data_IF_535677067685
#
_entry.id   IF_535677067685
#
_cell.length_a   1.000
_cell.length_b   1.000
_cell.length_c   1.000
_cell.angle_alpha   90.00
_cell.angle_beta   90.00
_cell.angle_gamma   90.00
#
_symmetry.space_group_name_H-M   'P 1'
#
loop_
_entity.id
_entity.type
_entity.pdbx_description
1 polymer ?
#
# COMPACT_ATOMS: atom_id res chain seq x y z
N UNK A 1 -5.97 11.41 -5.84
CA UNK A 1 -4.88 10.79 -6.76
C UNK A 1 -3.29 11.40 -6.21
N UNK A 2 -3.06 10.80 -5.74
CA UNK A 2 -1.85 11.98 -5.44
C UNK A 2 -0.09 11.94 -6.14
N UNK A 3 -0.05 10.57 -6.50
CA UNK A 3 1.14 10.39 -7.52
C UNK A 3 0.60 10.53 -9.15
N UNK A 4 -0.94 10.61 -9.35
CA UNK A 4 -1.06 11.23 -10.44
C UNK A 4 -0.95 13.19 -10.50
N UNK A 5 -0.81 13.15 -9.52
CA UNK A 5 -0.76 14.72 -9.73
C UNK A 5 0.76 15.21 -9.98
N UNK A 6 1.70 14.45 -9.63
CA UNK A 6 3.30 14.32 -10.10
C UNK A 6 3.35 15.26 -8.71
N UNK A 7 5.12 15.36 -8.43
CA UNK A 7 5.65 16.29 -7.70
C UNK A 7 6.26 15.69 -6.90
N UNK A 8 6.59 16.33 -5.00
CA UNK A 8 7.29 15.54 -4.15
C UNK A 8 5.65 14.61 -3.83
N UNK A 9 5.90 13.84 -3.01
CA UNK A 9 5.03 12.61 -2.54
C UNK A 9 5.48 11.76 -1.39
N UNK A 10 4.98 12.15 -0.15
CA UNK A 10 5.50 10.98 1.14
C UNK A 10 5.44 9.78 1.01
N UNK A 11 6.14 8.83 0.62
CA UNK A 11 6.16 8.01 1.09
C UNK A 11 6.46 7.32 2.33
N UNK A 12 6.23 6.38 2.73
CA UNK A 12 6.26 5.80 3.84
C UNK A 12 7.28 4.75 4.28
N UNK A 13 8.38 4.59 5.23
CA UNK A 13 9.76 3.42 4.85
C UNK A 13 9.01 2.38 5.78
N UNK A 14 10.00 1.33 6.02
CA UNK A 14 11.30 1.45 4.43
C UNK A 14 10.39 1.07 3.25
N UNK A 15 11.42 1.20 2.34
CA UNK A 15 11.06 0.86 1.18
C UNK A 15 10.90 -0.47 0.71
N UNK A 16 11.82 -1.11 1.11
CA UNK A 16 11.80 -2.89 1.54
C UNK A 16 11.29 -3.64 2.41
N UNK A 17 9.85 -2.54 2.89
CA UNK A 17 8.77 -3.78 3.86
C UNK A 17 8.14 -3.98 2.64
N UNK A 18 7.91 -5.37 3.75
CA UNK A 18 7.31 -6.92 2.63
C UNK A 18 5.77 -6.34 2.52
N UNK A 19 5.02 -6.65 2.05
CA UNK A 19 3.75 -6.46 1.60
C UNK A 19 3.01 -7.75 0.98
N UNK A 20 1.44 -8.88 1.32
CA UNK A 20 1.23 -9.07 1.06
C UNK A 20 -0.10 -8.64 0.76
N UNK A 21 -1.43 -8.94 -0.40
CA UNK A 21 -2.21 -8.71 -0.80
C UNK A 21 -2.92 -9.45 -1.74
N UNK A 22 -4.15 -9.64 -2.26
CA UNK A 22 -4.75 -10.12 -3.32
C UNK A 22 -5.54 -9.45 -3.76
N UNK A 23 -5.24 -9.29 -5.39
CA UNK A 23 -6.18 -8.65 -5.94
C UNK A 23 -7.31 -9.51 -5.82
N UNK A 24 -8.94 -8.58 -6.02
CA UNK A 24 -9.73 -9.21 -5.76
C UNK A 24 -10.38 -10.31 -7.34
N UNK A 25 -9.50 -10.01 -8.22
CA UNK A 25 -10.15 -11.02 -9.67
C UNK A 25 -9.30 -12.36 -9.21
N UNK A 26 -8.06 -12.78 -8.36
CA UNK A 26 -7.34 -13.64 -8.20
C UNK A 26 -8.24 -14.07 -7.29
N UNK A 27 -8.89 -13.76 -6.19
CA UNK A 27 -9.58 -14.09 -5.29
C UNK A 27 -10.83 -14.68 -5.97
N UNK A 28 -11.85 -14.01 -6.53
CA UNK A 28 -12.45 -14.55 -7.00
C UNK A 28 -12.19 -15.65 -8.31
N UNK A 29 -11.71 -15.91 -9.20
CA UNK A 29 -11.04 -17.46 -9.44
C UNK A 29 -10.90 -18.42 -8.72
N UNK A 30 -10.04 -17.87 -7.55
CA UNK A 30 -9.55 -18.95 -6.85
C UNK A 30 -10.96 -19.81 -5.87
N UNK A 31 -11.75 -18.69 -5.46
CA UNK A 31 -13.18 -18.88 -5.00
C UNK A 31 -14.03 -20.01 -5.58
N UNK A 32 -14.10 -19.28 -7.11
CA UNK A 32 -14.67 -19.90 -8.03
C UNK A 32 -14.21 -21.57 -8.48
N UNK A 33 -13.34 -21.18 -8.60
CA UNK A 33 -12.31 -22.98 -8.72
C UNK A 33 -12.31 -23.55 -7.54
N UNK A 34 -12.41 -23.28 -6.10
CA UNK A 34 -12.64 -24.22 -4.92
C UNK A 34 -14.12 -24.54 -4.85
N UNK A 35 -15.10 -23.88 -5.21
CA UNK A 35 -16.59 -24.43 -5.23
C UNK A 35 -15.91 -25.27 -6.19
N UNK A 36 -15.81 -25.06 -7.40
CA UNK A 36 -15.64 -26.45 -8.73
C UNK A 36 -15.21 -27.90 -8.28
N UNK A 37 -13.93 -27.69 -7.13
CA UNK A 37 -13.42 -28.74 -6.68
C UNK A 37 -13.44 -29.11 -5.37
N UNK A 38 -14.66 -28.45 -4.44
CA UNK A 38 -15.44 -29.24 -3.38
C UNK A 38 -14.58 -28.85 -2.05
N UNK A 39 -13.51 -27.87 -2.44
CA UNK A 39 -12.54 -27.15 -1.35
C UNK A 39 -13.05 -26.66 -0.01
N UNK A 40 -13.05 -27.25 1.01
CA UNK A 40 -13.55 -27.01 2.29
C UNK A 40 -12.80 -26.68 3.22
N UNK A 41 -13.12 -25.78 4.40
CA UNK A 41 -12.60 -25.46 5.49
C UNK A 41 -11.43 -23.78 5.17
N UNK A 42 -11.34 -23.53 5.95
CA UNK A 42 -10.41 -21.81 6.51
C UNK A 42 -9.33 -22.03 5.46
N UNK A 43 -9.02 -21.04 4.71
CA UNK A 43 -7.96 -20.55 3.92
C UNK A 43 -8.02 -19.08 4.15
N UNK A 44 -6.62 -18.81 4.02
CA UNK A 44 -5.99 -17.35 3.99
C UNK A 44 -5.99 -17.35 2.79
N UNK A 45 -6.65 -15.81 1.77
CA UNK A 45 -6.11 -15.80 0.33
C UNK A 45 -5.37 -14.50 0.49
N UNK A 46 -4.27 -14.41 0.24
CA UNK A 46 -3.10 -13.42 0.04
C UNK A 46 -1.94 -13.74 -0.59
N UNK A 47 -1.06 -13.05 -1.53
CA UNK A 47 -0.05 -13.48 -1.75
C UNK A 47 1.15 -13.88 -1.06
N UNK A 48 2.03 -14.82 -1.79
CA UNK A 48 3.18 -15.23 -0.38
C UNK A 48 3.77 -13.83 -0.14
N UNK A 49 4.19 -14.23 1.28
CA UNK A 49 4.96 -12.97 1.93
C UNK A 49 6.63 -12.80 0.92
N UNK A 50 6.50 -11.02 0.99
CA UNK A 50 7.75 -11.11 -0.07
C UNK A 50 6.81 -10.98 -1.23
N UNK A 51 5.80 -11.00 -1.65
CA UNK A 51 5.52 -10.86 -3.19
C UNK A 51 5.68 -9.45 -4.10
N UNK A 52 5.65 -8.30 -3.21
CA UNK A 52 5.81 -7.09 -3.67
C UNK A 52 6.74 -6.24 -2.24
N UNK A 53 6.83 -4.92 -2.48
CA UNK A 53 7.28 -4.56 -0.85
C UNK A 53 6.34 -3.00 -0.95
N UNK A 54 6.68 -2.55 -0.17
CA UNK A 54 5.90 -0.68 -0.28
C UNK A 54 6.34 0.24 -1.27
N UNK A 55 7.76 0.04 -1.86
CA UNK A 55 8.80 0.51 -2.46
C UNK A 55 8.08 0.12 -3.90
N UNK A 56 7.87 -1.03 -4.14
CA UNK A 56 6.88 -1.81 -5.60
C UNK A 56 6.11 -1.53 -5.88
N UNK A 57 4.76 -1.71 -4.74
CA UNK A 57 3.58 -0.82 -5.07
C UNK A 57 3.88 0.95 -5.11
N UNK A 58 4.49 1.49 -4.82
CA UNK A 58 4.07 2.69 -4.99
C UNK A 58 4.95 3.27 -6.09
N UNK A 59 5.91 2.50 -6.66
CA UNK A 59 6.73 2.40 -8.03
C UNK A 59 5.74 2.03 -9.35
N UNK A 60 4.95 0.79 -9.00
CA UNK A 60 3.82 0.66 -9.83
C UNK A 60 3.04 1.57 -9.76
N UNK A 61 2.33 2.21 -8.74
CA UNK A 61 1.32 3.52 -8.93
C UNK A 61 1.93 4.51 -9.72
N UNK A 62 3.57 4.77 -9.61
CA UNK A 62 3.77 5.72 -9.79
C UNK A 62 3.84 5.76 -11.36
N UNK A 63 4.45 4.68 -11.79
CA UNK A 63 4.77 4.06 -13.04
C UNK A 63 3.17 4.39 -14.05
N UNK A 64 2.08 4.09 -13.44
CA UNK A 64 0.74 3.30 -14.44
C UNK A 64 -0.10 5.06 -14.02
N UNK A 65 0.44 6.03 -13.56
CA UNK A 65 -0.55 7.00 -13.08
C UNK A 65 0.34 8.70 -14.08
N UNK A 66 1.63 7.90 -14.79
CA UNK A 66 2.10 9.27 -15.42
C UNK A 66 3.61 9.25 -14.94
N UNK A 67 4.34 8.95 -13.76
CA UNK A 67 5.56 8.78 -13.40
C UNK A 67 5.88 10.31 -13.00
N UNK A 68 5.37 11.22 -12.97
CA UNK A 68 5.52 12.21 -12.50
C UNK A 68 5.57 12.44 -11.17
N UNK A 69 5.42 11.74 -9.99
CA UNK A 69 5.62 12.05 -9.14
C UNK A 69 6.89 11.46 -8.53
N UNK A 70 7.76 12.12 -7.33
CA UNK A 70 8.58 12.15 -6.99
C UNK A 70 8.06 11.46 -5.23
N UNK A 71 9.26 10.28 -5.09
CA UNK A 71 8.81 9.38 -3.89
C UNK A 71 10.05 9.80 -3.11
N UNK A 72 9.53 10.36 -1.56
CA UNK A 72 9.73 11.13 -0.54
C UNK A 72 9.85 10.10 0.55
N UNK A 73 11.16 9.26 0.80
CA UNK A 73 10.76 7.84 1.47
C UNK A 73 11.47 9.00 2.95
N UNK A 74 9.99 9.17 3.71
CA UNK A 74 9.95 9.03 5.35
C UNK A 74 9.92 8.22 6.27
N UNK A 75 11.08 8.69 7.04
CA UNK A 75 11.00 7.03 8.10
C UNK A 75 9.90 7.09 8.99
N UNK A 76 9.39 5.69 9.22
CA UNK A 76 8.17 5.39 10.36
C UNK A 76 8.40 6.44 11.72
N UNK A 77 8.97 6.73 12.17
CA UNK A 77 8.90 7.65 13.18
C UNK A 77 8.72 9.02 12.70
N UNK A 78 9.34 9.63 12.08
CA UNK A 78 8.75 10.73 11.52
C UNK A 78 7.10 10.70 11.22
N UNK A 79 6.78 9.51 10.42
CA UNK A 79 5.26 9.69 9.53
C UNK A 79 4.38 9.37 10.93
N UNK A 80 4.85 8.87 11.91
CA UNK A 80 4.08 8.86 13.38
C UNK A 80 4.28 9.89 13.94
N UNK A 81 5.23 10.46 14.11
CA UNK A 81 5.48 11.68 15.17
C UNK A 81 4.55 13.32 14.43
N UNK A 82 4.67 12.89 12.83
CA UNK A 82 3.25 14.07 12.04
C UNK A 82 2.36 13.17 12.64
N UNK A 83 1.52 12.47 13.37
CA UNK A 83 0.38 12.26 13.59
C UNK A 83 -0.39 11.70 12.76
N UNK A 84 0.49 10.93 11.78
CA UNK A 84 -0.37 10.34 10.54
C UNK A 84 -0.70 9.07 10.86
N UNK A 85 -1.86 8.86 10.82
CA UNK A 85 -2.77 7.32 11.12
C UNK A 85 -2.43 6.16 10.22
N UNK A 86 -1.66 5.07 10.57
CA UNK A 86 -1.44 3.78 9.56
C UNK A 86 -2.56 3.59 8.92
N UNK A 87 -2.12 2.83 8.06
CA UNK A 87 -3.26 2.11 7.36
C UNK A 87 -4.61 2.98 6.45
N UNK A 88 -5.16 3.87 7.34
CA UNK A 88 -6.07 5.06 7.10
C UNK A 88 -5.84 6.05 6.50
N UNK A 89 -4.85 7.50 6.82
CA UNK A 89 -4.43 7.83 6.06
C UNK A 89 -2.83 7.53 5.09
N UNK A 90 -2.53 6.64 5.25
CA UNK A 90 -1.52 5.69 4.20
C UNK A 90 -2.23 4.26 3.96
N UNK A 91 -2.91 4.32 3.42
CA UNK A 91 -3.75 2.90 2.49
C UNK A 91 -2.28 1.71 2.55
N UNK A 92 -2.60 0.69 2.83
CA UNK A 92 -1.41 -0.51 2.80
C UNK A 92 -0.79 -0.42 3.85
N UNK A 93 0.22 1.00 4.04
CA UNK A 93 0.94 0.87 5.16
C UNK A 93 0.75 0.88 6.53
N UNK A 94 1.80 -0.09 7.20
CA UNK A 94 1.56 -0.04 8.88
C UNK A 94 2.92 0.25 8.87
N UNK A 95 3.50 0.35 10.08
CA UNK A 95 4.89 0.72 11.02
C UNK A 95 5.33 -0.57 11.17
N UNK A 96 6.61 -1.04 10.55
CA UNK A 96 7.44 -2.30 10.59
C UNK A 96 7.85 -2.60 11.89
N UNK A 97 6.95 -4.57 12.61
CA UNK A 97 7.12 -4.70 13.91
C UNK A 97 6.31 -4.13 14.60
N UNK A 98 5.48 -3.94 13.80
CA UNK A 98 3.88 -3.43 14.77
C UNK A 98 2.62 -4.84 15.03
N UNK A 99 2.11 -5.09 16.12
CA UNK A 99 1.13 -5.69 15.85
C UNK A 99 0.29 -5.92 14.61
N UNK A 100 0.18 -4.75 14.47
CA UNK A 100 -0.87 -4.74 12.68
C UNK A 100 -0.69 -5.07 11.44
N UNK A 101 1.14 -5.01 11.18
CA UNK A 101 1.95 -5.10 10.14
C UNK A 101 1.72 -6.92 10.55
N UNK A 102 2.28 -7.12 11.73
CA UNK A 102 2.52 -8.57 11.71
C UNK A 102 1.25 -9.24 11.28
N UNK A 103 -0.13 -8.74 11.79
CA UNK A 103 -1.39 -9.38 11.17
C UNK A 103 -2.16 -9.62 10.04
N UNK A 104 -1.41 -7.87 9.48
CA UNK A 104 -1.84 -8.55 8.00
C UNK A 104 -0.38 -8.42 6.87
N UNK A 105 0.60 -8.82 7.23
CA UNK A 105 1.22 -9.20 6.25
C UNK A 105 2.82 -9.97 6.66
N UNK A 106 1.82 -11.16 7.67
CA UNK A 106 2.46 -12.50 7.95
C UNK A 106 1.79 -13.55 7.79
N UNK A 107 0.73 -13.59 7.17
CA UNK A 107 -0.41 -14.45 6.85
C UNK A 107 -0.11 -15.78 6.16
N UNK A 108 0.01 -16.94 6.93
CA UNK A 108 0.39 -18.03 6.30
C UNK A 108 -0.46 -18.63 5.02
N UNK A 109 -0.68 -18.29 4.13
CA UNK A 109 -1.26 -18.94 2.57
C UNK A 109 -0.66 -20.26 2.19
N UNK A 110 0.05 -21.09 2.58
CA UNK A 110 0.92 -22.68 2.23
C UNK A 110 -0.60 -23.12 1.87
N UNK A 111 -1.69 -23.33 2.16
CA UNK A 111 -2.42 -24.05 1.98
C UNK A 111 -3.11 -23.72 0.73
N UNK A 112 -3.59 -21.93 0.81
CA UNK A 112 -3.91 -21.69 -0.73
C UNK A 112 -3.05 -21.79 -1.72
N UNK A 113 -1.91 -21.36 -1.83
CA UNK A 113 -0.95 -21.63 -2.60
C UNK A 113 -0.48 -23.30 -3.27
N UNK A 114 -1.09 -24.49 -1.91
CA UNK A 114 -0.82 -25.69 -2.55
C UNK A 114 -2.19 -26.19 -3.43
N UNK A 115 -3.34 -25.63 -3.71
CA UNK A 115 -4.65 -25.82 -4.22
C UNK A 115 -4.83 -24.84 -5.56
N UNK A 116 -3.58 -24.00 -6.05
CA UNK A 116 -3.20 -23.27 -7.29
C UNK A 116 -3.62 -22.11 -7.11
N UNK A 117 -3.76 -21.35 -6.22
CA UNK A 117 -3.89 -19.76 -6.25
C UNK A 117 -2.57 -19.14 -6.75
N UNK A 118 -2.97 -18.48 -7.62
CA UNK A 118 -2.29 -17.23 -8.32
C UNK A 118 -2.34 -16.36 -8.14
N UNK A 119 -1.16 -15.44 -7.70
CA UNK A 119 -1.41 -13.89 -7.13
C UNK A 119 -1.00 -13.41 -8.35
N UNK A 120 -1.16 -12.28 -9.02
CA UNK A 120 -0.43 -11.41 -10.15
C UNK A 120 0.19 -10.31 -9.37
N UNK A 121 1.50 -10.12 -10.18
CA UNK A 121 1.84 -9.20 -10.19
C UNK A 121 1.44 -8.00 -9.55
N UNK A 122 2.24 -6.28 -8.89
CA UNK A 122 1.17 -5.59 -8.32
C UNK A 122 1.12 -4.58 -9.44
N UNK A 123 1.78 -4.67 -10.47
CA UNK A 123 1.57 -4.14 -11.60
C UNK A 123 0.54 -3.89 -12.02
N UNK A 124 -0.26 -4.97 -12.64
CA UNK A 124 -1.56 -5.31 -13.43
C UNK A 124 -2.64 -5.02 -12.45
N UNK A 125 -2.48 -5.49 -11.20
CA UNK A 125 -3.41 -4.18 -10.09
C UNK A 125 -3.18 -3.07 -10.13
N UNK A 126 -2.30 -2.74 -9.78
CA UNK A 126 -2.14 -1.21 -10.06
C UNK A 126 -2.80 -0.27 -11.63
N UNK A 127 -2.29 -0.93 -12.33
CA UNK A 127 -2.53 -0.56 -13.93
C UNK A 127 -4.18 -0.79 -14.09
N UNK A 128 -4.61 -1.65 -13.49
CA UNK A 128 -6.27 -2.04 -13.83
C UNK A 128 -7.28 -1.22 -12.86
N UNK A 129 -6.52 -1.32 -11.69
CA UNK A 129 -7.24 -0.06 -10.58
C UNK A 129 -7.29 1.23 -10.67
N UNK A 130 -5.97 1.95 -11.78
CA UNK A 130 -6.27 3.09 -12.14
C UNK A 130 -6.79 2.97 -13.76
N UNK A 131 -6.97 2.39 -14.88
CA UNK A 131 -7.85 2.27 -15.75
C UNK A 131 -9.03 2.84 -15.20
N UNK A 132 -9.57 1.30 -13.94
CA UNK A 132 -11.02 1.42 -13.37
C UNK A 132 -11.57 3.12 -13.05
N UNK A 133 -10.66 3.65 -11.81
CA UNK A 133 -10.78 4.75 -11.27
C UNK A 133 -10.59 5.96 -12.61
N UNK A 134 -10.51 6.00 -13.51
CA UNK A 134 -9.94 6.94 -14.63
C UNK A 134 -11.99 6.98 -15.26
N UNK A 135 -12.23 5.94 -15.18
CA UNK A 135 -13.98 5.73 -15.85
C UNK A 135 -14.82 6.63 -14.59
N UNK A 136 -14.30 6.21 -14.13
CA UNK A 136 -14.99 6.90 -12.27
C UNK A 136 -14.63 8.51 -12.46
N UNK A 137 -13.34 9.17 -13.34
CA UNK A 137 -13.10 10.43 -13.16
C UNK A 137 -12.31 10.81 -11.84
N UNK A 138 -11.30 9.44 -11.72
CA UNK A 138 -10.58 9.28 -10.54
C UNK A 138 -10.73 9.49 -9.09
N UNK A 139 -12.02 9.38 -8.45
CA UNK A 139 -12.35 9.42 -7.59
C UNK A 139 -13.25 8.10 -7.23
N UNK A 140 -12.98 6.90 -6.10
CA UNK A 140 -12.96 6.09 -6.11
C UNK A 140 -14.80 6.19 -5.25
N UNK A 141 -16.04 5.20 -5.41
CA UNK A 141 -16.90 5.54 -4.22
C UNK A 141 -16.74 5.66 -2.99
N UNK A 142 -16.68 6.25 -2.27
CA UNK A 142 -16.88 6.49 -1.05
C UNK A 142 -18.56 5.54 0.03
N UNK A 143 -18.11 4.46 0.79
CA UNK A 143 -19.21 3.93 1.35
C UNK A 143 -19.14 4.92 2.83
N UNK A 144 -20.80 5.27 2.70
CA UNK A 144 -21.06 6.18 3.65
C UNK A 144 -20.73 5.90 5.09
N UNK A 145 -20.66 4.39 5.40
CA UNK A 145 -20.48 3.91 6.53
C UNK A 145 -19.14 3.75 7.20
N UNK A 146 -17.85 4.63 5.99
CA UNK A 146 -16.52 4.60 6.19
C UNK A 146 -16.41 5.64 6.27
N UNK A 147 -14.84 5.88 7.20
CA UNK A 147 -14.10 7.17 7.07
C UNK A 147 -13.38 7.65 6.04
N UNK A 148 -13.75 8.85 5.25
CA UNK A 148 -12.39 8.79 3.91
C UNK A 148 -11.32 8.51 4.11
N UNK A 149 -10.63 7.71 3.20
CA UNK A 149 -9.25 7.28 2.60
C UNK A 149 -8.09 8.67 2.55
N UNK A 150 -6.72 8.12 2.88
CA UNK A 150 -5.54 9.54 2.55
C UNK A 150 -5.20 10.03 3.45
N UNK A 151 -4.44 11.13 3.01
CA UNK A 151 -2.89 11.67 3.83
C UNK A 151 -4.22 13.54 2.94
N UNK A 152 -4.09 14.11 4.13
CA UNK A 152 -4.46 15.40 4.13
C UNK A 152 -3.12 16.10 3.36
N UNK A 153 -3.54 17.21 2.41
CA UNK A 153 -2.34 17.59 1.40
C UNK A 153 -1.61 18.65 2.14
N UNK A 154 -2.22 19.31 3.41
CA UNK A 154 -1.23 20.26 4.08
C UNK A 154 -0.79 19.24 4.95
N UNK A 155 -1.13 18.64 5.85
CA UNK A 155 -0.48 17.57 6.55
C UNK A 155 0.67 16.76 5.72
N UNK A 156 0.50 16.89 4.96
CA UNK A 156 1.91 16.10 3.50
C UNK A 156 2.84 17.02 3.33
N UNK A 157 2.22 18.52 2.85
CA UNK A 157 3.25 18.85 3.08
C UNK A 157 3.87 19.52 4.27
N UNK A 158 3.67 19.51 5.21
CA UNK A 158 4.29 19.93 6.57
C UNK A 158 5.61 19.07 6.57
N UNK A 159 5.35 17.67 6.20
CA UNK A 159 6.16 16.47 6.25
C UNK A 159 7.31 16.73 5.73
N UNK A 160 6.48 16.89 4.19
CA UNK A 160 8.11 17.29 3.17
C UNK A 160 8.98 18.01 3.55
N UNK A 161 8.09 19.53 4.03
CA UNK A 161 9.03 20.30 4.52
C UNK A 161 9.96 20.62 5.41
N UNK A 162 9.77 19.67 6.35
CA UNK A 162 10.38 19.59 7.75
C UNK A 162 11.83 18.03 7.00
N UNK A 163 11.57 17.48 6.26
CA UNK A 163 12.22 16.59 5.67
C UNK A 163 13.08 16.96 5.01
N UNK A 164 13.16 18.03 4.19
CA UNK A 164 14.07 19.16 3.43
C UNK A 164 15.41 18.83 3.96
N UNK A 165 16.74 18.54 3.28
CA UNK A 165 18.02 18.77 3.31
C UNK A 165 18.48 20.17 3.87
N UNK A 166 18.11 20.92 5.00
CA UNK A 166 17.98 21.76 5.47
C UNK A 166 18.07 22.06 6.91
N UNK A 167 17.15 21.21 7.59
CA UNK A 167 16.54 21.18 8.81
C UNK A 167 17.24 20.50 9.63
N UNK A 168 18.50 19.98 9.49
CA UNK A 168 19.43 19.15 10.19
C UNK A 168 19.59 19.96 12.01
N UNK A 169 19.17 19.60 12.86
CA UNK A 169 19.34 20.41 13.77
C UNK A 169 20.74 19.91 14.83
N UNK A 170 21.48 21.32 14.54
CA UNK A 170 23.10 20.72 14.75
C UNK A 170 23.43 20.14 16.77
N UNK A 171 23.58 18.85 16.47
CA UNK A 171 24.12 18.35 18.09
C UNK A 171 25.11 19.27 18.28
N UNK A 172 25.18 19.99 18.86
CA UNK A 172 26.56 20.99 19.92
C UNK A 172 25.94 20.27 21.09
N UNK A 173 26.45 19.49 21.60
CA UNK A 173 26.85 19.24 22.94
C UNK A 173 27.97 18.84 23.70
N UNK A 174 28.83 20.13 25.23
CA UNK A 174 29.57 20.04 24.73
C UNK A 174 31.18 19.10 25.49
#
# INVERSE_FOLDING_TARGET
NRLARGGPVLAPGPRDLPLQYVDVRDLADWVLGALERELSGPYNLASPPGHTTMGGLLEACAAVTGGTAELRWTAPETVLAAGIEPWGQLPVWTPPGSDLHDALQSADVSRALATGLVCRPVGDTAADTWAWLRTLGGTAPQRPDRPPVGLDPETEAKVLAADAPGGGVSDTTP
#
